data_IF_463759581181
#
_entry.id   IF_463759581181
#
_cell.length_a   1.000
_cell.length_b   1.000
_cell.length_c   1.000
_cell.angle_alpha   90.00
_cell.angle_beta   90.00
_cell.angle_gamma   90.00
#
_symmetry.space_group_name_H-M   'P 1'
#
loop_
_entity.id
_entity.type
_entity.pdbx_description
1 polymer ?
#
# COMPACT_ATOMS: atom_id res chain seq x y z
N UNK A 1 -7.05 -8.09 0.48
CA UNK A 1 -5.81 -8.19 -0.65
C UNK A 1 -5.39 -6.60 -0.86
N UNK A 2 -6.66 -5.95 -1.15
CA UNK A 2 -6.22 -4.43 -1.76
C UNK A 2 -5.52 -3.77 -1.16
N UNK A 3 -5.63 -4.02 0.36
CA UNK A 3 -4.24 -3.08 1.12
C UNK A 3 -3.19 -2.90 0.93
N UNK A 4 -2.63 -4.61 0.88
CA UNK A 4 -1.62 -4.89 0.14
C UNK A 4 -1.03 -4.72 -1.13
N UNK A 5 -1.77 -4.80 -2.13
CA UNK A 5 -1.47 -4.13 -3.62
C UNK A 5 -1.23 -2.96 -3.83
N UNK A 6 -1.77 -1.89 -2.57
CA UNK A 6 -1.73 -0.86 -2.81
C UNK A 6 -0.28 0.03 -2.08
N UNK A 7 -0.14 -0.74 -1.05
CA UNK A 7 1.01 -0.68 0.05
C UNK A 7 2.64 -0.84 -1.09
N UNK A 8 2.08 -2.19 -1.52
CA UNK A 8 3.78 -2.60 -2.74
C UNK A 8 3.65 -2.36 -3.44
N UNK A 9 2.78 -1.37 -4.20
CA UNK A 9 3.17 -0.62 -5.38
C UNK A 9 3.72 0.57 -5.22
N UNK A 10 3.58 1.03 -4.07
CA UNK A 10 3.95 2.37 -3.68
C UNK A 10 5.82 2.34 -3.40
N UNK A 11 5.65 0.82 -2.77
CA UNK A 11 7.10 0.51 -2.66
C UNK A 11 8.08 -0.52 -3.13
N UNK A 12 8.10 -0.45 -4.46
CA UNK A 12 8.53 -1.11 -5.71
C UNK A 12 7.99 -3.22 -5.13
N UNK A 13 7.47 -2.88 -4.57
CA UNK A 13 6.49 -4.46 -4.84
C UNK A 13 5.91 -4.76 -5.79
N UNK A 14 6.13 -5.68 -6.66
CA UNK A 14 5.41 -6.32 -7.78
C UNK A 14 4.58 -7.48 -7.43
N UNK A 15 2.90 -7.65 -7.15
CA UNK A 15 1.85 -8.60 -6.76
C UNK A 15 1.60 -9.76 -8.07
N UNK A 16 1.38 -10.54 -8.17
CA UNK A 16 0.95 -11.46 -8.44
C UNK A 16 -0.69 -12.22 -7.37
N UNK A 17 -1.63 -11.57 -8.02
CA UNK A 17 -2.95 -12.38 -6.75
C UNK A 17 -3.84 -13.66 -7.15
N UNK A 18 -4.00 -14.41 -6.29
CA UNK A 18 -4.84 -15.63 -6.49
C UNK A 18 -6.07 -15.37 -7.02
N UNK A 19 -6.55 -16.20 -8.14
CA UNK A 19 -7.94 -15.85 -8.54
C UNK A 19 -8.82 -16.09 -7.83
N UNK A 20 -8.73 -16.66 -6.62
CA UNK A 20 -9.99 -16.71 -5.30
C UNK A 20 -9.91 -15.59 -4.26
N UNK A 21 -8.25 -14.87 -4.94
CA UNK A 21 -8.04 -13.56 -3.54
C UNK A 21 -7.95 -14.08 -2.23
N UNK A 22 -7.18 -15.47 -2.65
CA UNK A 22 -6.58 -15.86 -0.47
C UNK A 22 -5.43 -15.83 -0.24
N UNK A 23 -4.26 -15.64 -1.53
CA UNK A 23 -3.23 -15.17 -1.41
C UNK A 23 -2.30 -14.48 -2.44
N UNK A 24 -1.70 -13.77 -2.37
CA UNK A 24 -0.57 -13.58 -3.37
C UNK A 24 0.32 -14.05 -3.07
N UNK A 25 1.48 -13.22 -4.44
CA UNK A 25 3.06 -13.35 -4.61
C UNK A 25 3.32 -12.15 -4.76
N UNK A 26 4.54 -11.64 -4.00
CA UNK A 26 5.02 -10.62 -3.72
C UNK A 26 6.63 -10.80 -4.78
N UNK A 27 6.73 -9.75 -5.40
CA UNK A 27 8.12 -9.71 -5.74
C UNK A 27 9.05 -8.35 -6.00
N UNK A 28 9.75 -8.60 -5.26
CA UNK A 28 10.97 -7.18 -5.09
C UNK A 28 11.89 -7.40 -4.43
N UNK A 29 12.94 -6.64 -4.04
CA UNK A 29 14.28 -6.68 -3.16
C UNK A 29 13.64 -7.16 -2.17
N UNK A 30 14.98 -7.68 -1.18
CA UNK A 30 14.07 -8.23 0.01
C UNK A 30 13.67 -6.99 1.26
N UNK A 31 14.03 -5.29 1.03
CA UNK A 31 14.03 -4.78 1.82
C UNK A 31 12.66 -3.85 1.85
N UNK A 32 12.52 -3.71 0.45
CA UNK A 32 11.21 -3.61 0.23
C UNK A 32 9.66 -4.24 0.43
N UNK A 33 10.31 -5.60 0.10
CA UNK A 33 9.40 -6.43 0.86
C UNK A 33 8.84 -6.46 1.98
N UNK A 34 9.90 -6.31 3.23
CA UNK A 34 9.76 -6.48 4.11
C UNK A 34 9.10 -4.93 4.89
N UNK A 35 9.50 -3.70 4.19
CA UNK A 35 8.93 -2.56 4.52
C UNK A 35 7.53 -2.60 4.07
N UNK A 36 7.05 -3.13 3.00
CA UNK A 36 5.57 -3.72 2.92
C UNK A 36 4.90 -4.26 3.72
N UNK A 37 5.41 -5.41 4.45
CA UNK A 37 4.83 -6.37 4.98
C UNK A 37 4.75 -5.72 6.35
N UNK A 38 5.76 -4.86 6.83
CA UNK A 38 5.44 -4.01 8.28
C UNK A 38 4.43 -2.51 8.12
N UNK A 39 4.44 -2.52 7.21
CA UNK A 39 3.26 -1.51 6.84
C UNK A 39 2.13 -2.22 6.56
N UNK A 40 1.74 -3.39 6.09
CA UNK A 40 1.23 -3.60 6.19
C UNK A 40 -0.02 -4.08 7.33
N UNK A 41 1.25 -4.85 8.14
CA UNK A 41 1.07 -5.31 9.43
C UNK A 41 0.11 -4.21 10.30
N UNK A 42 0.94 -2.90 10.59
CA UNK A 42 1.01 -2.33 11.14
C UNK A 42 -1.03 -1.79 10.30
N UNK A 43 -0.78 -1.31 9.21
CA UNK A 43 -2.18 -0.69 8.96
C UNK A 43 -3.25 -1.72 9.06
N UNK A 44 -3.44 -2.71 8.42
CA UNK A 44 -4.34 -4.02 8.41
C UNK A 44 -5.09 -3.83 9.90
N UNK A 45 -4.30 -3.56 11.00
CA UNK A 45 -4.88 -3.23 12.56
C UNK A 45 -5.31 -1.78 12.72
N UNK A 46 -5.13 -0.59 12.15
CA UNK A 46 -5.65 0.23 11.99
C UNK A 46 -6.99 -0.03 11.24
N UNK A 47 -6.89 -0.23 10.38
CA UNK A 47 -8.03 -0.16 9.30
C UNK A 47 -9.24 -0.99 10.39
N UNK A 48 -9.21 -1.86 10.78
CA UNK A 48 -10.52 -2.75 11.26
C UNK A 48 -10.88 -2.30 12.56
N UNK A 49 -9.72 -1.66 13.40
CA UNK A 49 -10.12 -0.93 14.36
C UNK A 49 -11.21 0.26 14.11
N UNK A 50 -10.59 1.09 13.02
CA UNK A 50 -11.48 2.05 12.69
C UNK A 50 -12.58 2.27 12.21
N UNK A 51 -12.53 0.29 11.05
CA UNK A 51 -13.96 -0.22 10.45
C UNK A 51 -15.08 -0.77 11.73
N UNK A 52 -14.77 -1.68 12.64
CA UNK A 52 -15.36 -1.40 13.54
C UNK A 52 -15.93 -0.62 14.17
N UNK A 53 -15.36 0.64 14.80
CA UNK A 53 -15.67 1.82 15.60
C UNK A 53 -16.57 2.23 14.46
N UNK A 54 -16.55 2.85 13.15
CA UNK A 54 -17.37 2.92 12.52
C UNK A 54 -18.89 2.19 12.23
N UNK A 55 -18.54 1.16 12.44
CA UNK A 55 -19.77 0.23 12.22
C UNK A 55 -20.96 0.21 13.73
N UNK A 56 -19.79 0.43 14.63
CA UNK A 56 -20.59 0.33 16.06
C UNK A 56 -21.40 1.27 16.01
N UNK A 57 -21.00 2.98 15.21
CA UNK A 57 -21.69 3.88 15.50
C UNK A 57 -22.87 3.78 14.93
N UNK A 58 -23.13 2.91 13.82
CA UNK A 58 -24.80 2.28 13.42
C UNK A 58 -24.94 3.80 11.80
N UNK A 59 -23.76 4.65 11.65
CA UNK A 59 -23.79 5.48 10.80
C UNK A 59 -23.96 5.44 9.44
N UNK A 60 -23.88 3.65 9.60
CA UNK A 60 -23.74 2.99 8.43
C UNK A 60 -25.64 3.15 7.60
N UNK A 61 -26.33 2.62 8.45
CA UNK A 61 -27.42 2.00 8.32
C UNK A 61 -28.45 3.34 7.35
N UNK A 62 -28.97 3.01 5.86
CA UNK A 62 -29.80 1.29 6.13
C UNK A 62 -28.59 0.78 5.30
N UNK A 63 -27.80 1.01 4.95
CA UNK A 63 -26.62 0.23 4.55
C UNK A 63 -26.41 -1.21 5.25
N UNK A 64 -26.18 -1.83 4.16
CA UNK A 64 -25.76 -3.45 5.14
C UNK A 64 -24.36 -3.87 5.19
N UNK A 65 -24.45 -3.84 6.76
CA UNK A 65 -23.05 -4.28 7.38
C UNK A 65 -21.80 -4.14 6.33
N UNK A 66 -21.82 -5.68 6.02
CA UNK A 66 -20.89 -6.06 4.90
C UNK A 66 -20.63 -5.43 3.54
N UNK A 67 -21.60 -4.94 3.10
CA UNK A 67 -21.26 -3.20 1.94
C UNK A 67 -20.55 -2.25 2.44
N UNK A 68 -21.03 -2.07 4.04
CA UNK A 68 -20.66 -0.42 4.35
C UNK A 68 -18.94 -0.56 4.71
N UNK A 69 -18.97 -1.91 5.22
CA UNK A 69 -17.17 -2.79 5.71
C UNK A 69 -16.32 -2.79 4.89
N UNK A 70 -16.81 -3.43 3.40
CA UNK A 70 -16.06 -3.37 1.85
C UNK A 70 -15.48 -1.67 1.45
N UNK A 71 -17.06 -1.06 1.26
CA UNK A 71 -16.67 0.28 1.18
C UNK A 71 -16.01 1.10 1.74
N UNK A 72 -15.69 0.89 3.05
CA UNK A 72 -14.83 1.48 4.01
C UNK A 72 -13.50 1.05 3.62
N UNK A 73 -13.01 -0.17 3.69
CA UNK A 73 -11.74 -0.68 3.40
C UNK A 73 -11.36 -0.24 2.13
N UNK A 74 -11.61 -0.50 1.26
CA UNK A 74 -11.66 0.00 -0.24
C UNK A 74 -11.55 1.28 -0.02
N UNK A 75 -12.07 2.35 0.55
CA UNK A 75 -11.70 3.34 0.66
C UNK A 75 -10.47 3.96 1.77
N UNK A 76 -9.97 3.40 2.75
CA UNK A 76 -9.00 3.46 3.40
C UNK A 76 -7.31 2.92 2.72
N UNK A 77 -7.39 2.09 2.09
CA UNK A 77 -7.17 1.12 1.50
C UNK A 77 -6.55 2.19 0.18
N UNK A 78 -7.71 3.16 -0.79
CA UNK A 78 -7.41 3.84 -1.42
C UNK A 78 -6.27 5.32 -0.68
N UNK A 79 -6.80 5.69 0.01
CA UNK A 79 -6.35 7.01 0.57
C UNK A 79 -4.88 6.61 1.13
N UNK A 80 -4.43 5.45 1.84
CA UNK A 80 -3.11 5.20 2.38
C UNK A 80 -2.59 5.05 0.87
N UNK A 81 -3.03 3.99 -0.22
CA UNK A 81 -1.49 4.23 -1.21
C UNK A 81 -1.73 5.45 -1.78
N UNK A 82 -2.44 6.21 -2.20
CA UNK A 82 -2.29 7.68 -2.40
C UNK A 82 -1.29 8.42 -1.60
N UNK A 83 -1.51 8.57 -0.16
CA UNK A 83 -0.56 8.93 0.84
C UNK A 83 0.91 8.53 0.46
N UNK A 84 1.14 7.24 0.24
CA UNK A 84 2.25 6.33 0.05
C UNK A 84 3.11 6.70 -0.99
N UNK A 85 2.12 7.07 -2.31
CA UNK A 85 2.99 7.66 -3.00
C UNK A 85 3.14 8.71 -3.45
N UNK A 86 2.21 10.04 -2.68
CA UNK A 86 2.64 11.30 -2.85
C UNK A 86 4.19 11.47 -1.95
N UNK A 87 4.25 10.53 -1.06
CA UNK A 87 5.20 10.52 -0.29
C UNK A 87 6.45 10.27 -0.64
N UNK A 88 6.08 9.25 -1.78
CA UNK A 88 7.59 8.29 -2.77
C UNK A 88 7.72 9.40 -3.53
N UNK A 89 7.02 10.42 -4.25
CA UNK A 89 6.54 11.10 -5.47
C UNK A 89 8.04 12.23 -4.72
N UNK A 90 7.63 12.94 -3.34
CA UNK A 90 8.29 14.26 -2.45
C UNK A 90 10.11 13.71 -2.28
N UNK A 91 9.71 12.53 -1.84
CA UNK A 91 11.53 12.09 -1.60
C UNK A 91 12.23 11.82 -2.92
N UNK A 92 11.54 11.56 -4.15
CA UNK A 92 12.43 11.45 -5.20
C UNK A 92 12.23 12.83 -5.74
N UNK A 93 11.59 14.02 -5.46
CA UNK A 93 12.02 15.30 -5.73
C UNK A 93 13.06 16.09 -4.85
N UNK A 94 13.33 15.59 -3.83
CA UNK A 94 14.32 16.17 -2.69
C UNK A 94 15.53 15.70 -3.31
N UNK A 95 15.46 14.31 -3.63
CA UNK A 95 17.09 13.69 -4.15
C UNK A 95 17.21 14.26 -5.37
N UNK A 96 16.09 14.59 -6.28
CA UNK A 96 16.68 15.25 -7.43
C UNK A 96 16.85 16.79 -7.68
N UNK A 97 16.70 17.82 -6.57
CA UNK A 97 17.13 18.89 -6.12
C UNK A 97 18.06 18.98 -5.30
N UNK A 98 19.20 18.09 -5.00
CA UNK A 98 20.58 17.38 -4.37
C UNK A 98 21.13 17.47 -5.63
N UNK A 99 21.31 18.51 -6.52
CA UNK A 99 22.53 18.17 -7.99
C UNK A 99 23.58 17.23 -8.04
N UNK A 100 24.57 17.80 -6.24
CA UNK A 100 25.46 16.83 -6.32
C UNK A 100 25.67 15.14 -6.40
N UNK A 101 24.21 14.58 -5.80
CA UNK A 101 24.08 13.68 -5.29
C UNK A 101 23.10 12.97 -6.80
N UNK A 102 22.17 13.66 -7.04
CA UNK A 102 21.06 13.37 -7.87
C UNK A 102 21.34 12.69 -9.10
N UNK A 103 22.53 12.28 -9.71
CA UNK A 103 22.18 11.72 -10.89
C UNK A 103 22.80 10.43 -10.88
N UNK A 104 23.44 10.06 -9.51
CA UNK A 104 23.86 8.69 -9.21
C UNK A 104 22.72 8.07 -8.17
N UNK A 105 21.95 8.56 -7.44
CA UNK A 105 20.87 7.82 -6.79
C UNK A 105 19.72 7.77 -7.69
N UNK A 106 19.17 8.87 -8.61
CA UNK A 106 18.55 8.78 -9.72
C UNK A 106 18.79 7.14 -10.42
N UNK A 107 20.31 6.73 -11.30
CA UNK A 107 20.44 5.75 -11.79
C UNK A 107 20.13 4.30 -10.89
N UNK A 108 20.72 4.51 -9.99
CA UNK A 108 20.56 3.51 -8.97
C UNK A 108 19.28 3.18 -8.32
N UNK A 109 18.32 3.84 -8.50
CA UNK A 109 16.63 3.90 -8.31
C UNK A 109 15.91 3.50 -9.54
N UNK A 110 16.69 3.77 -10.46
CA UNK A 110 16.09 3.41 -12.06
C UNK A 110 16.45 1.81 -12.17
N UNK A 111 17.95 1.92 -12.30
CA UNK A 111 18.50 0.39 -12.35
C UNK A 111 17.51 -0.71 -11.40
N UNK A 112 17.75 -0.34 -9.81
CA UNK A 112 16.96 -1.53 -9.16
C UNK A 112 15.65 -1.41 -10.12
N UNK A 113 14.80 -0.40 -10.34
CA UNK A 113 13.40 -0.63 -11.40
C UNK A 113 13.54 -1.50 -12.16
N UNK A 114 14.47 -1.11 -13.25
CA UNK A 114 14.52 -1.94 -14.66
C UNK A 114 14.79 -3.63 -14.10
N UNK A 115 15.55 -3.79 -13.02
CA UNK A 115 16.10 -5.20 -12.80
C UNK A 115 14.66 -5.87 -11.99
N UNK A 116 14.19 -5.18 -11.10
CA UNK A 116 12.58 -5.72 -10.84
C UNK A 116 11.62 -6.04 -11.89
N UNK A 117 11.50 -4.99 -12.93
CA UNK A 117 10.58 -5.44 -13.99
C UNK A 117 10.86 -7.06 -14.67
N UNK A 118 12.25 -6.49 -15.14
CA UNK A 118 12.93 -7.55 -15.78
C UNK A 118 12.41 -9.13 -15.29
N UNK A 119 13.30 -9.60 -13.89
CA UNK A 119 12.56 -10.56 -13.12
C UNK A 119 11.40 -10.81 -13.42
N UNK A 120 10.20 -9.88 -12.75
CA UNK A 120 8.91 -10.21 -12.74
C UNK A 120 8.31 -10.68 -14.03
N UNK A 121 8.67 -10.32 -15.26
CA UNK A 121 8.13 -10.48 -15.99
C UNK A 121 8.80 -11.92 -16.08
N UNK A 122 9.90 -12.47 -16.07
CA UNK A 122 10.59 -14.09 -16.09
C UNK A 122 9.75 -14.90 -15.37
N UNK A 123 9.87 -13.93 -13.81
CA UNK A 123 9.24 -15.34 -12.87
C UNK A 123 7.69 -15.03 -12.72
N UNK A 124 6.79 -14.39 -12.96
CA UNK A 124 5.47 -14.32 -12.98
C UNK A 124 4.69 -14.94 -13.69
N UNK A 125 3.87 -16.16 -13.11
CA UNK A 125 3.00 -16.67 -13.46
C UNK A 125 1.13 -16.36 -14.06
N UNK A 126 0.95 -15.03 -13.90
CA UNK A 126 -0.10 -14.26 -13.77
C UNK A 126 -0.44 -14.71 -15.44
N UNK A 127 -1.55 -14.99 -15.52
CA UNK A 127 -2.35 -15.13 -17.01
C UNK A 127 -3.01 -13.71 -17.67
N UNK A 128 -3.33 -12.83 -16.41
CA UNK A 128 -4.18 -11.42 -16.71
C UNK A 128 -3.97 -10.20 -15.37
N UNK A 129 -4.46 -9.39 -15.71
CA UNK A 129 -4.31 -8.24 -14.57
C UNK A 129 -5.37 -8.37 -13.42
N UNK A 130 -4.50 -8.34 -12.37
CA UNK A 130 -5.46 -8.49 -11.07
C UNK A 130 -6.44 -6.99 -10.99
N UNK A 131 -7.62 -7.06 -11.03
CA UNK A 131 -8.24 -6.10 -10.54
C UNK A 131 -8.56 -5.85 -9.43
N UNK A 132 -8.68 -4.74 -8.60
CA UNK A 132 -9.59 -4.19 -7.22
C UNK A 132 -10.95 -4.70 -7.20
N UNK A 133 -11.51 -5.45 -6.35
CA UNK A 133 -12.70 -5.85 -6.17
C UNK A 133 -14.00 -4.70 -6.88
N UNK A 134 -14.45 -4.87 -8.05
CA UNK A 134 -15.85 -3.93 -8.46
C UNK A 134 -16.76 -4.61 -7.47
N UNK A 135 -17.37 -3.37 -6.94
CA UNK A 135 -18.14 -3.24 -6.00
C UNK A 135 -19.73 -4.02 -6.78
N UNK A 136 -19.54 -5.38 -6.80
CA UNK A 136 -21.17 -6.11 -6.83
C UNK A 136 -21.89 -6.28 -5.79
N UNK A 137 -21.60 -5.82 -4.75
CA UNK A 137 -21.78 -5.52 -3.18
C UNK A 137 -22.39 -3.90 -2.75
N UNK A 138 -23.17 -3.30 -3.83
CA UNK A 138 -23.39 -2.16 -3.67
C UNK A 138 -22.64 -1.37 -3.13
N UNK A 139 -23.06 0.39 -3.20
CA UNK A 139 -22.40 1.52 -2.77
C UNK A 139 -22.89 2.31 -1.49
N UNK A 140 -21.75 2.40 -0.95
CA UNK A 140 -22.32 3.25 0.34
C UNK A 140 -21.10 4.70 0.44
N UNK A 141 -21.61 5.89 0.06
CA UNK A 141 -21.20 7.05 0.13
C UNK A 141 -20.12 7.84 1.80
N UNK A 142 -21.10 7.29 2.70
CA UNK A 142 -20.83 6.90 3.94
C UNK A 142 -19.77 6.24 4.41
N UNK A 143 -19.36 5.15 4.11
CA UNK A 143 -18.81 4.15 4.62
C UNK A 143 -17.67 4.98 3.79
N UNK A 144 -17.56 4.93 2.34
CA UNK A 144 -16.30 5.74 2.16
C UNK A 144 -15.42 6.49 2.21
N UNK A 145 -16.55 7.67 2.53
CA UNK A 145 -15.93 8.69 3.71
C UNK A 145 -15.22 8.97 4.82
N UNK A 146 -16.04 7.74 5.64
CA UNK A 146 -15.35 6.99 7.07
C UNK A 146 -14.07 6.68 6.45
N UNK A 147 -13.73 5.62 5.44
CA UNK A 147 -12.78 4.97 5.30
C UNK A 147 -11.72 6.01 4.61
N UNK A 148 -11.86 6.90 3.85
CA UNK A 148 -10.83 7.80 3.65
C UNK A 148 -10.59 8.69 5.05
N UNK A 149 -11.87 8.97 5.26
CA UNK A 149 -11.03 10.15 6.75
C UNK A 149 -10.46 8.88 7.95
N UNK A 150 -10.31 7.70 7.90
CA UNK A 150 -9.95 6.91 8.66
C UNK A 150 -8.23 6.99 8.01
N UNK A 151 -8.38 6.47 6.80
CA UNK A 151 -7.14 6.65 5.48
C UNK A 151 -6.16 7.74 5.83
N UNK A 152 -6.59 8.92 5.89
CA UNK A 152 -5.69 10.16 6.18
C UNK A 152 -5.32 10.09 7.26
N UNK A 153 -6.01 9.38 8.68
CA UNK A 153 -5.52 9.63 10.06
C UNK A 153 -4.58 8.07 10.05
N UNK A 154 -4.59 7.25 8.93
CA UNK A 154 -4.20 6.12 9.63
C UNK A 154 -1.61 6.83 9.36
N UNK A 155 -1.53 6.13 10.65
CA UNK A 155 0.20 6.15 10.43
C UNK A 155 1.01 5.47 9.77
N UNK A 156 1.51 5.89 8.97
CA UNK A 156 2.41 5.21 7.79
C UNK A 156 3.83 4.91 8.27
N UNK A 157 4.08 5.93 9.40
CA UNK A 157 5.43 5.45 9.76
C UNK A 157 6.14 4.44 10.61
N UNK A 158 7.12 3.58 10.43
CA UNK A 158 7.69 2.26 11.32
C UNK A 158 7.04 2.69 12.95
N UNK A 159 6.24 1.60 13.34
CA UNK A 159 6.24 1.49 14.67
C UNK A 159 7.47 0.74 14.73
N UNK A 160 8.16 1.53 16.30
CA UNK A 160 9.31 1.23 17.24
C UNK A 160 9.46 -0.48 17.37
N UNK A 161 8.94 -1.47 16.52
CA UNK A 161 9.28 -2.65 16.47
C UNK A 161 10.10 -3.69 15.54
N UNK A 162 10.50 -2.30 14.48
CA UNK A 162 11.69 -3.12 14.27
C UNK A 162 12.86 -2.19 13.46
N UNK A 163 14.18 -2.37 13.55
CA UNK A 163 15.29 -1.93 13.62
C UNK A 163 15.74 -1.24 12.18
N UNK A 164 15.59 0.28 12.83
CA UNK A 164 15.47 0.97 11.84
C UNK A 164 16.89 1.13 10.85
N UNK A 165 16.66 1.35 9.55
CA UNK A 165 18.01 0.83 8.70
C UNK A 165 19.10 1.77 9.03
N UNK A 166 20.16 1.60 8.73
CA UNK A 166 21.80 1.10 9.41
C UNK A 166 22.02 2.55 9.00
N UNK A 167 22.38 3.57 9.84
CA UNK A 167 23.18 4.86 9.66
C UNK A 167 24.24 4.46 8.87
N UNK A 168 24.72 5.23 8.12
CA UNK A 168 26.25 5.34 6.44
C UNK A 168 26.69 5.29 7.50
N UNK A 169 27.97 4.28 7.14
CA UNK A 169 29.69 4.69 7.86
C UNK A 169 29.82 5.69 7.23
N UNK A 170 30.27 6.63 7.96
CA UNK A 170 31.09 7.79 7.56
C UNK A 170 32.62 7.35 7.35
N UNK A 171 33.23 8.05 6.30
CA UNK A 171 34.65 7.38 5.40
C UNK A 171 35.45 8.00 6.76
#
# INVERSE_FOLDING_TARGET
>A
MQLFVLIAAANDVRCDVASNSTFLYAYGFPEDIDATHALYASLVVQMVRASDAYLASGAHRPTPTITARLNFQLAFGARVGQRLAEAREQARREVTADRGRAPRTAIALRDKEVELRDYYRGASRARGTWQAHRASAGYSSAARRAGDRAGRQARLGQSPELPGARTALDR
#
